data_IF_965063531170
#
_entry.id   IF_965063531170
#
_cell.length_a   1.000
_cell.length_b   1.000
_cell.length_c   1.000
_cell.angle_alpha   90.00
_cell.angle_beta   90.00
_cell.angle_gamma   90.00
#
_symmetry.space_group_name_H-M   'P 1'
#
loop_
_entity.id
_entity.type
_entity.pdbx_description
1 polymer ?
#
# COMPACT_ATOMS: atom_id res chain seq x y z
N UNK A 1 10.25 -29.27 -6.06
CA UNK A 1 10.53 -28.28 -5.20
C UNK A 1 10.29 -26.62 -4.97
N UNK A 2 9.71 -26.14 -4.26
CA UNK A 2 9.31 -24.61 -4.77
C UNK A 2 9.64 -24.31 -3.79
N UNK A 3 10.80 -23.14 -5.27
CA UNK A 3 11.64 -21.99 -4.41
C UNK A 3 10.07 -21.29 -3.74
N UNK A 4 11.19 -20.81 -2.48
CA UNK A 4 10.15 -19.48 -1.49
C UNK A 4 10.22 -18.39 -2.25
N UNK A 5 8.79 -17.82 -2.08
CA UNK A 5 8.42 -16.47 -2.88
C UNK A 5 9.59 -15.35 -2.04
N UNK A 6 10.49 -15.38 -1.18
CA UNK A 6 11.43 -14.98 -0.80
C UNK A 6 12.57 -14.74 -1.35
N UNK A 7 13.11 -16.21 -1.80
CA UNK A 7 14.08 -16.82 -2.52
C UNK A 7 14.08 -16.09 -3.95
N UNK A 8 13.18 -15.95 -4.83
CA UNK A 8 12.74 -15.46 -6.08
C UNK A 8 12.65 -14.08 -5.86
N UNK A 9 12.42 -13.27 -4.89
CA UNK A 9 12.74 -11.87 -5.12
C UNK A 9 13.78 -11.13 -4.64
N UNK A 10 14.85 -11.74 -3.47
CA UNK A 10 16.01 -12.11 -3.42
C UNK A 10 16.94 -12.02 -4.51
N UNK A 11 16.35 -12.73 -5.49
CA UNK A 11 17.22 -12.99 -6.38
C UNK A 11 17.04 -11.67 -7.76
N UNK A 12 15.88 -11.59 -7.69
CA UNK A 12 15.15 -10.17 -8.25
C UNK A 12 16.20 -8.85 -8.22
N UNK A 13 16.05 -8.80 -6.68
CA UNK A 13 16.31 -7.44 -6.07
C UNK A 13 18.20 -7.69 -6.72
N UNK A 14 19.16 -8.89 -6.56
CA UNK A 14 20.30 -8.88 -6.88
C UNK A 14 20.84 -8.44 -8.18
N UNK A 15 19.99 -9.19 -9.13
CA UNK A 15 19.69 -8.74 -10.44
C UNK A 15 19.91 -7.56 -11.05
N UNK A 16 18.56 -7.02 -10.11
CA UNK A 16 18.30 -5.54 -10.52
C UNK A 16 19.29 -4.42 -9.78
N UNK A 17 19.89 -4.82 -8.73
CA UNK A 17 21.02 -4.04 -8.27
C UNK A 17 21.94 -3.55 -9.05
N UNK A 18 22.56 -5.19 -9.74
CA UNK A 18 23.67 -4.68 -10.90
C UNK A 18 23.70 -3.94 -11.85
N UNK A 19 22.27 -4.20 -12.08
CA UNK A 19 21.72 -3.22 -13.23
C UNK A 19 21.76 -1.64 -12.86
N UNK A 20 21.12 -1.39 -11.72
CA UNK A 20 20.86 0.12 -11.47
C UNK A 20 22.41 0.38 -11.02
N UNK A 21 23.22 -0.65 -10.49
CA UNK A 21 25.10 -0.25 -10.55
C UNK A 21 25.16 0.51 -11.73
N UNK A 22 24.95 -0.26 -12.73
CA UNK A 22 25.94 -0.02 -14.11
C UNK A 22 25.08 1.42 -14.94
N UNK A 23 24.00 1.58 -14.51
CA UNK A 23 23.56 2.66 -14.63
C UNK A 23 24.03 3.94 -14.13
N UNK A 24 24.28 3.98 -13.14
CA UNK A 24 24.68 5.14 -11.72
C UNK A 24 26.05 5.11 -12.49
N UNK A 25 26.75 4.55 -12.82
CA UNK A 25 28.24 4.36 -13.73
C UNK A 25 28.08 5.03 -14.79
N UNK A 26 27.25 4.67 -15.61
CA UNK A 26 26.91 5.25 -16.87
C UNK A 26 25.47 5.24 -17.46
N UNK A 27 24.89 6.15 -17.42
CA UNK A 27 23.66 6.46 -17.30
C UNK A 27 23.17 6.41 -19.13
N UNK A 28 24.46 5.84 -20.00
CA UNK A 28 23.90 5.55 -21.23
C UNK A 28 23.91 4.31 -21.71
N UNK A 29 24.18 3.53 -20.77
CA UNK A 29 24.45 1.79 -20.83
C UNK A 29 23.35 1.44 -21.35
N UNK A 30 22.66 1.48 -22.20
CA UNK A 30 21.59 0.68 -23.36
C UNK A 30 21.30 -0.94 -23.07
N UNK A 31 22.85 -1.97 -22.54
CA UNK A 31 22.78 -3.12 -22.18
C UNK A 31 21.41 -3.00 -20.74
N UNK A 32 22.73 -2.73 -20.03
CA UNK A 32 21.91 -2.70 -18.73
C UNK A 32 20.45 -2.08 -18.37
N UNK A 33 20.15 -1.29 -19.51
CA UNK A 33 18.54 -0.31 -19.14
C UNK A 33 17.57 -1.25 -19.74
N UNK A 34 18.16 -2.00 -20.97
CA UNK A 34 16.95 -3.23 -21.24
C UNK A 34 16.97 -4.26 -20.65
N UNK A 35 18.35 -4.76 -19.77
CA UNK A 35 17.85 -5.85 -19.22
C UNK A 35 16.98 -5.38 -17.44
N UNK A 36 17.73 -4.19 -17.25
CA UNK A 36 16.72 -3.57 -16.24
C UNK A 36 15.02 -3.81 -16.64
N UNK A 37 14.86 -2.77 -17.61
CA UNK A 37 13.44 -3.07 -18.20
C UNK A 37 12.66 -5.05 -18.22
N UNK A 38 13.14 -6.09 -18.64
CA UNK A 38 13.07 -7.11 -18.61
C UNK A 38 12.97 -7.74 -17.39
N UNK A 39 13.73 -7.63 -16.48
CA UNK A 39 13.79 -8.12 -14.94
C UNK A 39 12.34 -7.20 -14.60
N UNK A 40 12.42 -5.95 -14.64
CA UNK A 40 10.79 -5.27 -13.92
C UNK A 40 9.54 -6.18 -14.39
N UNK A 41 9.26 -6.09 -15.76
CA UNK A 41 8.26 -6.71 -16.65
C UNK A 41 8.02 -8.02 -16.02
N UNK A 42 9.20 -9.16 -15.74
CA UNK A 42 8.64 -10.26 -15.52
C UNK A 42 8.64 -9.92 -14.10
N UNK A 43 9.30 -9.26 -12.77
CA UNK A 43 8.36 -9.35 -11.85
C UNK A 43 7.17 -8.31 -11.75
N UNK A 44 6.79 -7.82 -12.38
CA UNK A 44 5.32 -6.94 -12.21
C UNK A 44 4.16 -8.09 -12.87
N UNK A 45 4.51 -8.79 -13.92
CA UNK A 45 4.00 -10.18 -14.21
C UNK A 45 3.68 -11.25 -13.17
N UNK A 46 4.74 -11.90 -12.61
CA UNK A 46 4.80 -12.48 -11.53
C UNK A 46 4.24 -11.76 -9.79
N UNK A 47 3.94 -10.69 -9.63
CA UNK A 47 3.17 -9.93 -8.57
C UNK A 47 2.12 -9.95 -8.98
N UNK A 48 1.44 -9.44 -10.28
CA UNK A 48 0.57 -9.66 -10.65
C UNK A 48 -0.38 -10.80 -10.57
N UNK A 49 0.24 -12.01 -11.02
CA UNK A 49 -0.08 -13.56 -10.94
C UNK A 49 -0.49 -13.83 -9.38
N UNK A 50 0.42 -13.31 -8.61
CA UNK A 50 0.52 -13.96 -7.41
C UNK A 50 -1.32 -13.22 -6.70
N UNK A 51 -1.05 -12.34 -7.00
CA UNK A 51 -2.15 -10.83 -6.82
C UNK A 51 -3.73 -11.66 -7.00
N UNK A 52 -3.54 -12.11 -8.46
CA UNK A 52 -4.89 -12.89 -8.88
C UNK A 52 -4.88 -13.84 -8.60
N UNK A 53 -3.74 -15.05 -8.19
CA UNK A 53 -4.33 -16.43 -7.81
C UNK A 53 -4.81 -16.50 -6.12
N UNK A 54 -4.29 -15.34 -5.64
CA UNK A 54 -4.45 -15.55 -3.97
C UNK A 54 -4.45 -13.83 -3.36
N UNK A 55 -5.13 -12.98 -3.90
CA UNK A 55 -5.23 -11.78 -3.10
C UNK A 55 -4.83 -11.41 -1.87
N UNK A 56 -5.24 -12.08 -0.76
CA UNK A 56 -5.21 -12.41 0.77
C UNK A 56 -3.58 -12.87 0.97
N UNK A 57 -2.97 -13.61 0.09
CA UNK A 57 -1.39 -14.15 0.39
C UNK A 57 -0.78 -12.56 -0.03
N UNK A 58 -0.95 -11.61 -0.61
CA UNK A 58 0.03 -10.16 -0.91
C UNK A 58 0.16 -9.22 0.02
N UNK A 59 -1.24 -9.88 1.20
CA UNK A 59 -1.27 -9.01 2.44
C UNK A 59 0.36 -9.73 3.33
N UNK A 60 0.53 -11.00 3.36
CA UNK A 60 1.20 -12.11 4.00
C UNK A 60 2.44 -11.16 3.43
N UNK A 61 2.73 -10.86 2.42
CA UNK A 61 3.70 -11.24 0.90
C UNK A 61 4.55 -9.67 1.95
N UNK A 62 3.37 -8.40 1.44
CA UNK A 62 4.24 -7.21 2.31
C UNK A 62 4.59 -7.06 3.53
N UNK A 63 3.72 -7.95 4.50
CA UNK A 63 4.19 -8.22 6.46
C UNK A 63 5.63 -8.70 6.49
N UNK A 64 5.74 -9.25 4.95
CA UNK A 64 7.22 -10.74 5.24
C UNK A 64 8.73 -9.39 5.37
N UNK A 65 9.17 -9.54 6.72
CA UNK A 65 10.55 -9.19 6.29
C UNK A 65 11.55 -9.81 5.84
N UNK A 66 12.40 -9.46 5.00
CA UNK A 66 13.18 -10.50 4.09
C UNK A 66 14.36 -10.78 4.29
N UNK A 67 14.98 -10.47 5.42
CA UNK A 67 16.04 -10.56 6.25
C UNK A 67 15.35 -12.19 7.13
N UNK A 68 14.66 -11.87 7.59
CA UNK A 68 14.28 -13.14 8.49
C UNK A 68 13.24 -14.06 8.54
N UNK A 69 12.43 -13.36 7.56
CA UNK A 69 11.44 -14.53 6.79
C UNK A 69 10.19 -14.23 7.58
N UNK A 70 10.26 -13.67 8.56
CA UNK A 70 9.39 -13.79 9.79
C UNK A 70 8.07 -12.42 9.78
N UNK A 71 6.98 -12.74 9.58
CA UNK A 71 6.01 -11.83 9.58
C UNK A 71 6.56 -10.49 10.47
N UNK A 72 6.37 -9.67 9.49
CA UNK A 72 6.85 -8.07 10.41
C UNK A 72 5.69 -7.84 11.00
N UNK A 73 5.41 -7.76 13.03
CA UNK A 73 4.33 -7.43 13.01
C UNK A 73 4.44 -5.80 13.29
N UNK A 74 5.64 -5.38 13.41
CA UNK A 74 6.02 -3.75 13.53
C UNK A 74 5.95 -3.59 11.30
N UNK A 75 5.18 -2.69 11.14
CA UNK A 75 4.77 -1.83 9.72
C UNK A 75 6.81 -1.71 9.70
N UNK A 76 6.78 -1.23 8.34
CA UNK A 76 8.24 -0.62 7.79
C UNK A 76 8.23 0.96 8.69
N UNK A 77 9.14 1.32 9.31
CA UNK A 77 9.09 2.60 9.99
C UNK A 77 9.14 3.50 8.90
N UNK A 78 8.14 4.96 8.98
CA UNK A 78 8.51 5.81 8.42
C UNK A 78 9.03 6.67 7.73
N UNK A 79 10.00 6.44 8.47
CA UNK A 79 11.32 7.28 7.72
C UNK A 79 12.01 6.48 6.86
N UNK A 80 11.53 5.11 6.15
CA UNK A 80 11.98 4.56 5.69
C UNK A 80 11.36 4.77 4.08
N UNK A 81 9.56 4.74 4.25
CA UNK A 81 9.37 5.13 3.05
C UNK A 81 9.98 6.75 2.15
N UNK A 82 9.68 7.34 3.77
CA UNK A 82 10.47 8.74 3.56
C UNK A 82 11.87 8.80 2.42
N UNK A 83 12.56 8.13 3.16
CA UNK A 83 13.72 7.75 2.54
C UNK A 83 13.91 7.69 0.81
N UNK A 84 13.39 6.36 0.86
CA UNK A 84 12.56 6.15 -0.43
C UNK A 84 12.01 7.36 -1.61
N UNK A 85 11.27 8.15 -1.31
CA UNK A 85 10.54 9.02 -1.78
C UNK A 85 11.60 10.28 -2.26
N UNK A 86 12.56 10.38 -1.12
CA UNK A 86 14.03 11.22 -1.52
C UNK A 86 14.67 10.83 -2.76
N UNK A 87 14.95 9.47 -2.92
CA UNK A 87 15.61 8.42 -4.14
C UNK A 87 15.02 8.78 -5.18
N UNK A 88 13.52 8.64 -5.75
CA UNK A 88 12.64 8.39 -6.40
C UNK A 88 12.50 9.68 -7.37
N UNK A 89 12.61 10.72 -6.61
CA UNK A 89 12.76 12.23 -7.30
C UNK A 89 11.59 12.76 -8.28
N UNK A 90 10.30 12.12 -7.50
CA UNK A 90 9.03 11.89 -8.06
C UNK A 90 8.58 13.78 -8.67
N UNK A 91 8.43 13.45 -9.97
CA UNK A 91 8.02 14.97 -10.78
C UNK A 91 6.38 15.18 -9.71
N UNK A 92 6.53 16.52 -9.76
CA UNK A 92 5.21 17.48 -9.62
C UNK A 92 3.91 16.26 -10.08
N UNK A 93 3.70 16.60 -11.53
CA UNK A 93 2.72 15.70 -11.86
C UNK A 93 2.53 14.30 -11.24
N UNK A 94 3.58 13.54 -10.92
CA UNK A 94 3.44 12.27 -10.36
C UNK A 94 3.44 11.87 -9.08
N UNK A 95 3.63 13.25 -8.34
CA UNK A 95 3.03 13.54 -6.61
C UNK A 95 1.78 13.84 -6.68
N UNK A 96 1.12 14.55 -7.56
CA UNK A 96 -0.43 15.33 -7.89
C UNK A 96 -1.10 13.74 -8.04
N UNK A 97 -0.76 12.97 -8.98
CA UNK A 97 -1.70 11.81 -9.35
C UNK A 97 -1.63 10.36 -7.89
N UNK A 98 -0.35 10.73 -7.80
CA UNK A 98 -0.84 9.40 -6.30
C UNK A 98 -1.41 9.97 -5.19
N UNK A 99 -1.50 11.35 -5.01
CA UNK A 99 -1.95 12.29 -3.88
C UNK A 99 -3.69 11.90 -4.26
N UNK A 100 -4.16 12.42 -5.68
CA UNK A 100 -5.20 11.85 -5.88
C UNK A 100 -5.79 10.80 -5.79
N UNK A 101 -5.24 9.49 -6.27
CA UNK A 101 -5.27 8.23 -5.81
C UNK A 101 -6.11 7.82 -4.36
N UNK A 102 -4.34 8.39 -3.53
CA UNK A 102 -4.48 8.54 -2.44
C UNK A 102 -6.06 8.77 -1.74
N UNK A 103 -6.14 9.85 -1.90
CA UNK A 103 -7.45 10.46 -1.24
C UNK A 103 -8.32 10.16 -1.60
N UNK A 104 -8.78 9.39 -2.88
CA UNK A 104 -10.05 8.38 -3.31
C UNK A 104 -10.30 7.16 -2.52
N UNK A 105 -8.95 6.66 -2.25
CA UNK A 105 -8.61 5.63 -1.48
C UNK A 105 -8.98 5.83 -0.07
N UNK A 106 -8.69 6.99 0.61
CA UNK A 106 -9.29 7.13 1.81
C UNK A 106 -10.54 7.42 1.83
N UNK A 107 -11.01 8.30 0.82
CA UNK A 107 -12.50 8.10 0.70
C UNK A 107 -13.45 7.32 0.97
N UNK A 108 -13.07 6.40 0.11
CA UNK A 108 -13.72 4.46 -0.32
C UNK A 108 -13.63 3.64 0.97
N UNK A 109 -12.42 3.65 1.28
CA UNK A 109 -11.48 3.09 2.54
C UNK A 109 -12.60 3.32 3.91
N UNK A 110 -12.53 4.91 4.33
CA UNK A 110 -13.39 5.12 4.67
C UNK A 110 -15.08 4.63 5.29
N UNK A 111 -15.68 4.59 4.00
CA UNK A 111 -16.93 4.07 3.58
C UNK A 111 -17.35 2.49 4.33
N UNK A 112 -15.62 1.87 3.58
CA UNK A 112 -15.90 0.40 3.92
C UNK A 112 -15.77 -0.20 4.95
N UNK A 113 -14.88 0.80 6.04
CA UNK A 113 -14.69 1.08 7.50
C UNK A 113 -16.04 0.76 8.18
N UNK A 114 -16.85 1.80 8.01
CA UNK A 114 -17.80 2.63 8.60
C UNK A 114 -19.07 1.05 8.32
N UNK A 115 -19.03 1.01 6.91
CA UNK A 115 -19.92 -0.46 6.47
C UNK A 115 -19.66 -1.62 7.42
N UNK A 116 -18.05 -1.91 7.59
CA UNK A 116 -17.88 -3.02 8.46
C UNK A 116 -17.96 -2.52 9.74
N UNK A 117 -18.07 -2.01 10.81
CA UNK A 117 -18.43 -1.44 11.71
C UNK A 117 -19.97 -1.94 12.21
N UNK A 118 -20.92 -1.62 11.30
CA UNK A 118 -22.09 -1.36 11.24
C UNK A 118 -22.38 -3.38 11.11
N UNK A 119 -21.77 -3.95 10.32
CA UNK A 119 -22.02 -5.46 9.87
C UNK A 119 -21.52 -6.25 11.43
N UNK A 120 -20.62 -5.72 11.60
CA UNK A 120 -19.84 -6.58 12.60
C UNK A 120 -20.87 -6.20 14.23
N UNK A 121 -20.98 -4.67 14.37
CA UNK A 121 -22.54 -4.69 15.24
C UNK A 121 -23.43 -5.23 14.98
N UNK A 122 -23.94 -5.62 14.08
CA UNK A 122 -25.32 -6.97 13.64
C UNK A 122 -24.98 -7.69 14.16
N UNK A 123 -23.91 -8.13 13.25
CA UNK A 123 -23.25 -10.05 13.97
C UNK A 123 -23.64 -10.17 15.50
N UNK A 124 -22.41 -9.14 16.03
CA UNK A 124 -22.60 -9.12 17.95
C UNK A 124 -23.85 -9.47 18.27
N UNK A 125 -24.88 -8.69 17.56
CA UNK A 125 -26.36 -8.33 18.42
C UNK A 125 -26.97 -9.99 18.05
N UNK A 126 -26.48 -10.30 16.71
CA UNK A 126 -27.41 -11.42 16.33
C UNK A 126 -26.95 -12.65 17.15
N UNK A 127 -25.68 -12.86 17.14
CA UNK A 127 -25.26 -13.87 18.11
C UNK A 127 -25.38 -13.98 19.84
N UNK A 128 -25.47 -12.59 20.45
CA UNK A 128 -25.86 -12.14 21.37
C UNK A 128 -27.59 -12.74 22.10
N UNK A 129 -28.41 -12.67 20.73
CA UNK A 129 -29.80 -13.02 20.40
C UNK A 129 -30.26 -14.69 20.21
N UNK A 130 -29.20 -15.16 19.44
CA UNK A 130 -28.77 -16.92 19.43
C UNK A 130 -28.45 -17.66 20.62
N UNK A 131 -28.05 -16.34 21.87
CA UNK A 131 -27.16 -17.38 23.23
C UNK A 131 -29.06 -17.39 24.13
N UNK A 132 -29.76 -16.91 23.73
CA UNK A 132 -30.96 -16.09 24.86
C UNK A 132 -32.16 -17.05 24.39
N UNK A 133 -31.78 -17.59 22.62
CA UNK A 133 -33.35 -18.12 22.48
C UNK A 133 -33.16 -19.50 21.01
N UNK A 134 -31.90 -20.28 22.02
CA UNK A 134 -31.61 -20.92 20.83
C UNK A 134 -32.55 -22.14 20.62
N UNK A 135 -33.25 -22.50 21.06
CA UNK A 135 -34.46 -23.88 21.21
C UNK A 135 -35.46 -22.93 20.17
N UNK A 136 -36.00 -21.81 19.96
CA UNK A 136 -36.63 -21.18 18.88
C UNK A 136 -36.20 -20.93 17.58
N UNK A 137 -34.77 -20.45 17.30
CA UNK A 137 -34.11 -20.54 16.32
C UNK A 137 -33.78 -21.60 15.03
N UNK A 138 -33.67 -22.45 16.13
CA UNK A 138 -33.13 -24.52 15.38
C UNK A 138 -34.97 -24.57 14.95
N UNK A 139 -35.30 -24.39 15.12
CA UNK A 139 -37.12 -24.24 14.55
C UNK A 139 -37.46 -23.47 13.69
N UNK A 140 -37.04 -22.51 13.34
CA UNK A 140 -38.06 -21.40 12.44
C UNK A 140 -36.47 -21.09 10.83
N UNK A 141 -35.52 -21.61 11.12
CA UNK A 141 -34.66 -20.77 10.12
C UNK A 141 -33.71 -22.04 9.11
N UNK A 142 -34.10 -21.97 7.71
CA UNK A 142 -33.16 -22.36 7.07
C UNK A 142 -32.17 -22.32 6.45
N UNK A 143 -31.52 -20.24 6.77
CA UNK A 143 -30.56 -19.73 6.47
C UNK A 143 -30.31 -18.84 7.77
N UNK A 144 -29.59 -18.95 8.55
CA UNK A 144 -29.52 -18.29 9.47
C UNK A 144 -28.77 -16.92 9.33
N UNK A 145 -29.37 -15.72 10.05
CA UNK A 145 -28.98 -14.34 9.62
C UNK A 145 -27.58 -13.90 9.79
N UNK A 146 -26.87 -14.85 10.44
CA UNK A 146 -25.63 -14.74 10.58
C UNK A 146 -24.55 -15.22 8.97
N UNK A 147 -25.46 -15.81 8.48
CA UNK A 147 -24.67 -16.18 6.39
C UNK A 147 -24.79 -15.29 5.99
N UNK A 148 -26.06 -14.01 6.07
CA UNK A 148 -26.21 -13.03 5.58
C UNK A 148 -25.31 -12.34 6.02
N UNK A 149 -24.42 -11.74 6.97
CA UNK A 149 -24.10 -10.93 7.16
C UNK A 149 -22.43 -11.42 7.00
N UNK A 150 -22.24 -12.33 7.42
CA UNK A 150 -20.59 -13.01 6.60
C UNK A 150 -20.58 -13.16 5.07
N UNK A 151 -21.83 -13.47 4.59
CA UNK A 151 -21.32 -13.33 3.06
C UNK A 151 -21.81 -11.49 2.31
N UNK A 152 -21.95 -10.22 3.46
CA UNK A 152 -21.96 -9.19 2.88
C UNK A 152 -20.35 -8.58 3.80
N UNK A 153 -19.91 -9.13 4.70
CA UNK A 153 -18.71 -9.11 5.26
C UNK A 153 -17.47 -9.24 4.08
N UNK A 154 -17.69 -9.92 3.43
CA UNK A 154 -16.70 -11.22 2.57
C UNK A 154 -17.21 -10.10 1.39
N UNK A 155 -17.99 -9.72 0.67
CA UNK A 155 -18.34 -8.88 0.11
C UNK A 155 -17.13 -7.19 0.28
N UNK A 156 -17.36 -7.21 1.60
CA UNK A 156 -17.00 -5.78 1.97
C UNK A 156 -15.08 -5.80 1.52
N UNK A 157 -14.87 -7.09 2.21
CA UNK A 157 -12.91 -7.45 2.28
C UNK A 157 -12.57 -7.34 0.51
N UNK A 158 -13.51 -7.85 -0.06
CA UNK A 158 -13.45 -7.73 -1.38
C UNK A 158 -12.94 -6.63 -2.63
N UNK A 159 -14.05 -5.50 -1.89
CA UNK A 159 -14.05 -4.23 -2.08
C UNK A 159 -12.65 -3.50 -1.65
N UNK A 160 -12.35 -3.99 -0.38
CA UNK A 160 -11.03 -3.18 0.10
C UNK A 160 -9.85 -3.93 -0.82
N UNK A 161 -9.77 -4.89 -0.74
CA UNK A 161 -8.67 -5.77 -1.56
C UNK A 161 -8.86 -4.98 -3.04
N UNK A 162 -9.61 -4.51 -3.93
CA UNK A 162 -9.81 -4.23 -4.90
C UNK A 162 -9.33 -2.57 -4.62
N UNK A 163 -9.74 -1.85 -3.61
CA UNK A 163 -9.13 -0.67 -3.66
C UNK A 163 -7.49 -0.66 -3.11
N UNK A 164 -7.10 -1.05 -2.63
CA UNK A 164 -5.58 -1.46 -2.75
C UNK A 164 -4.55 -1.57 -3.97
N UNK A 165 -5.54 -2.54 -4.91
CA UNK A 165 -4.92 -3.28 -5.81
C UNK A 165 -5.08 -1.60 -7.05
N UNK A 166 -6.11 -0.96 -6.85
CA UNK A 166 -5.83 0.39 -8.01
C UNK A 166 -4.71 1.12 -7.14
N UNK A 167 -3.88 1.49 -6.14
CA UNK A 167 -3.02 1.96 -6.19
C UNK A 167 -1.79 1.43 -6.14
N UNK A 168 -1.87 -0.07 -6.54
CA UNK A 168 -0.70 -0.72 -6.81
C UNK A 168 -0.91 -0.35 -8.27
N UNK A 169 -1.77 -0.05 -9.21
CA UNK A 169 -1.84 -0.32 -10.53
C UNK A 169 -1.58 0.84 -10.99
N UNK A 170 -1.95 1.74 -10.46
CA UNK A 170 -1.51 3.36 -10.45
C UNK A 170 0.47 4.17 -10.41
N UNK A 171 0.57 3.18 -9.03
CA UNK A 171 2.40 3.25 -8.45
C UNK A 171 2.67 3.14 -9.62
N UNK A 172 2.52 1.37 -10.25
CA UNK A 172 3.93 0.62 -10.63
C UNK A 172 3.20 0.91 -12.07
N UNK A 173 2.09 0.74 -12.65
CA UNK A 173 1.80 0.49 -14.01
C UNK A 173 1.76 2.32 -14.76
N UNK A 174 1.47 3.40 -13.68
CA UNK A 174 1.20 4.19 -14.58
C UNK A 174 2.01 5.78 -14.54
N UNK A 175 2.74 5.64 -12.80
CA UNK A 175 3.35 6.96 -12.28
C UNK A 175 4.76 6.52 -12.27
N UNK A 176 5.31 5.51 -12.23
CA UNK A 176 6.97 5.12 -11.80
C UNK A 176 7.09 4.90 -13.16
N UNK A 177 8.67 5.54 -13.31
CA UNK A 177 9.11 4.68 -14.82
C UNK A 177 9.95 3.45 -14.31
N UNK A 178 10.03 2.73 -15.21
CA UNK A 178 10.98 1.78 -15.02
C UNK A 178 11.83 1.62 -13.94
N UNK A 179 13.02 2.85 -14.47
CA UNK A 179 13.77 3.31 -13.57
C UNK A 179 13.87 3.62 -12.21
N UNK A 180 12.42 4.38 -11.44
CA UNK A 180 12.09 4.66 -10.24
C UNK A 180 11.36 3.24 -9.81
N UNK A 181 10.69 2.50 -10.59
CA UNK A 181 10.14 1.18 -10.06
C UNK A 181 11.71 0.57 -9.26
N UNK A 182 12.11 0.45 -10.55
CA UNK A 182 14.10 -0.60 -10.04
C UNK A 182 14.35 0.09 -8.70
N UNK A 183 14.26 1.35 -8.31
CA UNK A 183 14.91 1.96 -7.29
C UNK A 183 14.01 1.59 -6.21
N UNK A 184 12.71 2.11 -6.38
CA UNK A 184 11.69 1.76 -5.26
C UNK A 184 11.96 0.08 -4.87
N UNK A 185 12.00 -0.98 -5.82
CA UNK A 185 11.97 -2.12 -5.17
C UNK A 185 13.13 -2.63 -4.44
N UNK A 186 14.44 -2.48 -5.55
CA UNK A 186 15.76 -2.42 -4.66
C UNK A 186 15.79 -1.91 -3.39
N UNK A 187 15.92 -0.24 -2.88
CA UNK A 187 16.15 0.27 -2.04
C UNK A 187 15.07 0.23 -0.95
N UNK A 188 13.69 -0.62 -1.23
CA UNK A 188 12.87 -1.25 0.13
C UNK A 188 13.34 -1.83 0.65
N UNK A 189 14.67 -2.71 0.35
CA UNK A 189 15.51 -3.31 1.60
C UNK A 189 15.44 -3.07 2.71
N UNK A 190 14.99 -3.80 4.00
CA UNK A 190 14.62 -5.42 3.46
C UNK A 190 13.18 -5.74 3.18
N UNK A 191 12.33 -4.63 3.60
CA UNK A 191 10.86 -4.39 3.23
C UNK A 191 10.68 -4.51 1.69
N UNK A 192 9.16 -5.33 1.09
CA UNK A 192 8.73 -5.27 0.10
C UNK A 192 8.29 -4.15 -0.43
N UNK A 193 7.95 -3.44 -1.09
CA UNK A 193 7.42 -2.17 -1.44
C UNK A 193 5.90 -1.87 -1.32
N UNK A 194 5.27 -1.32 0.28
CA UNK A 194 4.09 -1.50 -0.07
C UNK A 194 3.25 -0.01 -0.21
N UNK A 195 2.63 -0.16 -1.33
CA UNK A 195 2.12 1.04 -2.10
C UNK A 195 1.15 1.68 -1.34
N UNK A 196 0.45 1.61 -0.70
CA UNK A 196 -0.57 2.00 0.07
C UNK A 196 0.82 3.06 1.36
N UNK A 197 1.65 2.20 2.13
CA UNK A 197 2.24 2.83 2.76
C UNK A 197 3.05 3.85 2.28
N UNK A 198 3.81 4.12 1.09
CA UNK A 198 4.45 4.54 0.11
C UNK A 198 3.75 5.58 -0.06
N UNK A 199 2.54 5.70 -0.60
CA UNK A 199 1.74 7.33 -0.85
C UNK A 199 1.59 7.90 0.32
N UNK A 200 1.38 7.14 1.21
CA UNK A 200 0.67 7.68 2.96
C UNK A 200 1.48 8.44 3.17
N UNK A 201 2.86 7.83 3.34
CA UNK A 201 4.18 9.24 3.46
C UNK A 201 4.43 10.27 2.64
N UNK A 202 4.17 9.91 1.55
CA UNK A 202 3.97 11.13 0.29
C UNK A 202 2.91 12.43 0.89
N UNK A 203 2.05 11.53 1.03
CA UNK A 203 0.34 12.81 1.93
C UNK A 203 0.93 13.33 3.09
N UNK A 204 1.81 12.79 4.00
CA UNK A 204 2.15 13.18 5.11
C UNK A 204 3.25 14.18 5.20
N UNK A 205 3.95 13.58 4.14
CA UNK A 205 5.03 14.83 3.75
C UNK A 205 4.85 15.98 3.36
N UNK A 206 3.38 15.77 2.25
CA UNK A 206 2.92 17.03 2.08
C UNK A 206 2.52 17.96 3.01
N UNK A 207 1.15 17.21 3.88
CA UNK A 207 0.82 18.05 4.91
C UNK A 207 1.31 18.70 5.98
N UNK A 208 2.69 18.23 5.88
CA UNK A 208 4.03 18.51 6.94
C UNK A 208 4.27 20.18 6.09
N UNK A 209 4.44 20.16 4.86
CA UNK A 209 4.44 21.30 4.15
C UNK A 209 4.35 22.28 4.52
N UNK A 210 2.24 21.97 4.02
CA UNK A 210 1.73 22.94 3.97
C UNK A 210 1.21 23.61 5.48
N UNK A 211 1.09 23.15 7.08
CA UNK A 211 1.17 23.20 7.97
C UNK A 211 2.00 24.22 8.29
N UNK A 212 3.82 24.44 7.84
CA UNK A 212 4.98 24.69 8.28
C UNK A 212 4.72 26.02 7.21
N UNK A 213 4.11 25.93 5.94
CA UNK A 213 4.09 27.09 5.27
C UNK A 213 2.74 28.28 6.25
N UNK A 214 1.47 27.15 6.85
CA UNK A 214 0.34 28.08 7.11
C UNK A 214 0.95 28.92 8.44
N UNK A 215 1.60 27.79 9.55
CA UNK A 215 2.49 28.79 10.44
C UNK A 215 3.66 30.03 10.35
N UNK A 216 4.52 29.96 8.89
CA UNK A 216 5.14 31.02 9.22
C UNK A 216 4.21 32.29 8.17
N UNK A 217 3.20 32.05 7.95
CA UNK A 217 1.74 33.11 7.21
C UNK A 217 1.26 33.39 8.21
N UNK A 218 1.25 33.04 9.15
CA UNK A 218 0.47 33.27 10.75
C UNK A 218 1.48 33.66 11.45
N UNK A 219 2.92 33.57 11.74
CA UNK A 219 3.73 34.44 12.81
C UNK A 219 4.43 35.80 11.90
N UNK A 220 3.99 35.62 10.05
CA UNK A 220 4.41 37.03 9.90
C UNK A 220 2.82 37.86 9.76
N UNK A 221 2.05 37.47 9.73
CA UNK A 221 0.90 38.49 9.97
C UNK A 221 0.49 39.19 11.92
N UNK A 222 1.02 38.23 12.23
CA UNK A 222 1.23 38.99 14.06
C UNK A 222 2.24 39.77 14.20
N UNK A 223 3.20 39.62 13.27
CA UNK A 223 4.70 40.30 13.50
C UNK A 223 4.04 41.95 12.81
N UNK A 224 3.08 42.17 11.46
CA UNK A 224 2.70 43.11 10.78
C UNK A 224 1.82 44.10 12.07
N UNK A 225 1.07 43.15 12.70
CA UNK A 225 0.38 43.82 13.52
C UNK A 225 0.96 44.74 14.67
N UNK A 226 1.75 43.89 15.11
CA UNK A 226 2.46 44.33 16.27
C UNK A 226 3.39 45.37 15.76
N UNK A 227 3.42 46.09 15.01
CA UNK A 227 4.67 47.27 14.20
C UNK A 227 3.60 48.42 14.77
N UNK A 228 2.11 48.35 15.01
CA UNK A 228 1.80 49.57 14.80
C UNK A 228 0.81 50.03 15.68
N UNK A 229 1.25 49.28 17.17
CA UNK A 229 1.11 50.12 18.61
C UNK A 229 2.34 50.61 19.32
#
# INVERSE_FOLDING_TARGET
SGESFESHWKFFLADASICLLALDADSNDAEAAAKLERLCDRCAFEMKNIFLLSPQSIHRVLETHLDTGERSTTPAPPEHWNSLLDILVLTPDQQARLLFIYDLQCRVSNKIQEERRDLQSKLHEGLELLETDLEQLTRKMHISPECIVIKRLHKVVYRELGIQEIIREYLYGKTLSVLQFAKLVVYSYPYIPDPTAIVAALAERREAVKRKLTGIRRARAEMAHGQDE
#
